data_IF_931958922965
#
_entry.id   IF_931958922965
#
_cell.length_a   1.000
_cell.length_b   1.000
_cell.length_c   1.000
_cell.angle_alpha   90.00
_cell.angle_beta   90.00
_cell.angle_gamma   90.00
#
_symmetry.space_group_name_H-M   'P 1'
#
loop_
_entity.id
_entity.type
_entity.pdbx_description
1 polymer ?
#
# COMPACT_ATOMS: atom_id res chain seq x y z
N UNK A 1 37.53 7.97 28.14
CA UNK A 1 37.40 6.59 28.56
C UNK A 1 36.23 6.43 28.88
N UNK A 2 35.25 5.59 28.74
CA UNK A 2 33.58 5.63 28.85
C UNK A 2 33.61 5.58 30.68
N UNK A 3 32.61 6.51 31.24
CA UNK A 3 32.32 6.86 32.13
C UNK A 3 31.21 6.25 32.38
N UNK A 4 30.37 5.00 31.86
CA UNK A 4 29.46 4.50 32.29
C UNK A 4 29.74 3.76 33.69
N UNK A 5 30.55 3.02 34.07
CA UNK A 5 31.01 2.85 35.53
C UNK A 5 31.03 3.49 36.76
N UNK A 6 30.83 4.95 36.13
CA UNK A 6 31.29 5.86 37.28
C UNK A 6 30.40 6.36 37.74
N UNK A 7 28.72 6.11 37.15
CA UNK A 7 27.85 6.86 37.56
C UNK A 7 26.85 5.65 38.01
N UNK A 8 25.90 6.22 38.33
CA UNK A 8 24.70 4.86 38.84
C UNK A 8 24.03 4.27 37.34
N UNK A 9 24.17 2.89 37.75
CA UNK A 9 23.40 2.50 36.57
C UNK A 9 22.54 2.49 36.78
N UNK A 10 21.19 2.87 35.60
CA UNK A 10 19.98 2.42 34.98
C UNK A 10 19.97 0.80 34.14
N UNK A 11 19.68 0.04 35.08
CA UNK A 11 19.46 -1.66 34.19
C UNK A 11 18.28 -1.67 33.25
N UNK A 12 18.53 -2.00 32.30
CA UNK A 12 17.37 -2.91 31.55
C UNK A 12 16.73 -4.70 31.51
N UNK A 13 16.39 -5.21 32.20
CA UNK A 13 15.95 -6.27 32.19
C UNK A 13 15.62 -7.19 31.26
N UNK A 14 15.78 -7.79 30.55
CA UNK A 14 14.91 -8.82 29.52
C UNK A 14 15.10 -10.43 30.35
N UNK A 15 13.93 -11.08 30.51
CA UNK A 15 13.99 -12.44 31.05
C UNK A 15 13.59 -12.66 32.01
N UNK A 16 14.18 -13.22 33.15
CA UNK A 16 13.46 -13.57 34.48
C UNK A 16 13.23 -12.45 35.35
N UNK A 17 12.18 -11.86 35.97
CA UNK A 17 11.81 -10.43 36.82
C UNK A 17 13.22 -10.52 37.89
N UNK A 18 13.49 -12.04 38.60
CA UNK A 18 14.28 -11.72 39.94
C UNK A 18 15.47 -11.24 39.79
N UNK A 19 15.95 -11.12 38.63
CA UNK A 19 17.16 -10.50 38.22
C UNK A 19 16.97 -8.57 38.58
N UNK A 20 15.88 -8.35 37.72
CA UNK A 20 15.66 -7.04 38.23
C UNK A 20 15.16 -7.02 39.93
N UNK A 21 14.55 -7.55 40.11
CA UNK A 21 14.35 -7.38 41.93
C UNK A 21 15.56 -7.64 42.73
N UNK A 22 16.75 -8.26 42.56
CA UNK A 22 18.04 -8.26 42.85
C UNK A 22 18.37 -7.14 43.04
N UNK A 23 18.54 -6.74 42.05
CA UNK A 23 19.22 -5.77 41.83
C UNK A 23 18.63 -4.22 42.59
N UNK A 24 17.32 -4.57 42.07
CA UNK A 24 16.53 -3.39 43.72
C UNK A 24 16.49 -3.14 44.88
N UNK A 25 16.84 -4.96 44.99
CA UNK A 25 17.11 -5.05 46.73
C UNK A 25 18.81 -4.52 46.86
N UNK A 26 19.38 -4.40 46.10
CA UNK A 26 20.73 -4.07 46.59
C UNK A 26 20.72 -2.74 46.50
N UNK A 27 19.97 -1.67 46.29
CA UNK A 27 19.50 -0.41 45.84
C UNK A 27 19.69 0.03 45.16
N UNK A 28 19.95 -0.95 43.69
CA UNK A 28 20.27 -0.46 42.25
C UNK A 28 18.81 0.17 41.64
N UNK A 29 19.06 1.17 39.82
CA UNK A 29 17.94 1.04 39.39
C UNK A 29 17.65 -0.42 38.27
N UNK A 30 16.51 -0.74 38.41
CA UNK A 30 16.08 -1.89 37.15
C UNK A 30 14.86 -1.44 36.51
N UNK A 31 14.77 -1.67 35.40
CA UNK A 31 13.35 -1.46 34.83
C UNK A 31 13.15 -3.20 34.06
N UNK A 32 12.04 -3.86 34.68
CA UNK A 32 12.19 -5.33 34.32
C UNK A 32 11.21 -4.55 32.77
N UNK A 33 11.64 -5.55 31.35
CA UNK A 33 10.90 -5.84 30.55
C UNK A 33 9.58 -6.80 30.59
N UNK A 34 8.40 -6.38 30.45
CA UNK A 34 7.74 -7.79 30.23
C UNK A 34 7.66 -8.32 28.72
N UNK A 35 8.96 -8.70 28.77
CA UNK A 35 9.41 -9.86 27.74
C UNK A 35 9.04 -11.08 27.83
N UNK A 36 8.51 -11.76 26.35
CA UNK A 36 7.82 -12.89 25.94
C UNK A 36 8.51 -13.52 24.98
N UNK A 37 8.84 -14.57 24.71
CA UNK A 37 9.38 -15.26 23.43
C UNK A 37 8.28 -15.45 22.41
N UNK A 38 9.05 -15.27 21.04
CA UNK A 38 7.66 -15.55 20.31
C UNK A 38 6.67 -16.57 20.29
N UNK A 39 5.50 -16.68 19.74
CA UNK A 39 4.03 -17.49 20.02
C UNK A 39 3.86 -18.03 21.75
N UNK A 40 4.02 -17.06 22.66
CA UNK A 40 4.21 -17.68 24.22
C UNK A 40 4.72 -18.49 24.51
N UNK A 41 6.18 -18.52 24.14
CA UNK A 41 7.13 -19.64 24.54
C UNK A 41 6.63 -21.35 24.13
N UNK A 42 6.02 -21.49 23.06
CA UNK A 42 5.48 -22.60 22.67
C UNK A 42 7.20 -23.35 22.12
N UNK A 43 7.48 -23.91 22.64
CA UNK A 43 9.35 -24.83 22.63
C UNK A 43 8.79 -24.87 20.92
N UNK A 44 7.79 -26.00 20.55
CA UNK A 44 8.31 -26.73 19.29
C UNK A 44 8.03 -25.29 17.99
N UNK A 45 7.18 -25.02 18.10
CA UNK A 45 7.08 -23.60 17.46
C UNK A 45 8.51 -22.65 17.36
N UNK A 46 9.46 -22.79 18.26
CA UNK A 46 10.42 -22.34 18.63
C UNK A 46 11.70 -22.88 17.83
N UNK A 47 11.82 -23.93 18.34
CA UNK A 47 12.93 -25.06 17.78
C UNK A 47 12.66 -25.01 15.94
N UNK A 48 10.82 -25.77 15.50
CA UNK A 48 10.91 -25.40 14.02
C UNK A 48 11.15 -24.08 13.59
N UNK A 49 10.97 -22.56 14.20
CA UNK A 49 11.44 -21.71 13.51
C UNK A 49 12.84 -21.53 13.51
N UNK A 50 14.06 -21.67 14.79
CA UNK A 50 15.00 -21.87 14.61
C UNK A 50 16.02 -23.22 13.60
N UNK A 51 14.74 -24.01 13.41
CA UNK A 51 15.03 -24.81 12.35
C UNK A 51 15.75 -24.14 10.85
N UNK A 52 14.89 -23.56 10.97
CA UNK A 52 14.42 -22.56 9.39
C UNK A 52 15.56 -21.43 9.41
N UNK A 53 16.59 -21.16 9.92
CA UNK A 53 17.74 -19.61 10.12
C UNK A 53 18.45 -20.39 9.59
N UNK A 54 18.57 -19.88 8.42
CA UNK A 54 19.65 -20.06 7.35
C UNK A 54 19.62 -21.81 6.38
N UNK A 55 18.25 -22.37 6.47
CA UNK A 55 18.27 -23.29 5.95
C UNK A 55 18.18 -23.31 4.23
N UNK A 56 18.81 -24.03 3.97
CA UNK A 56 19.71 -23.71 2.02
C UNK A 56 18.15 -23.53 1.44
N UNK A 57 17.22 -24.58 1.81
CA UNK A 57 15.89 -24.17 1.01
C UNK A 57 15.29 -22.98 1.05
N UNK A 58 15.18 -22.38 2.30
CA UNK A 58 14.59 -20.63 2.61
C UNK A 58 15.44 -19.77 1.84
N UNK A 59 17.18 -20.08 2.37
CA UNK A 59 18.30 -18.91 1.76
C UNK A 59 18.16 -18.86 0.27
N UNK A 60 17.94 -20.24 -0.59
CA UNK A 60 17.76 -20.47 -1.89
C UNK A 60 16.62 -19.88 -2.64
N UNK A 61 15.28 -19.86 -2.07
CA UNK A 61 14.43 -19.05 -2.21
C UNK A 61 14.11 -17.80 -2.08
N UNK A 62 15.01 -17.03 -1.00
CA UNK A 62 15.65 -15.92 -0.81
C UNK A 62 16.44 -15.49 -1.95
N UNK A 63 17.44 -15.79 -2.33
CA UNK A 63 18.11 -15.64 -3.38
C UNK A 63 17.51 -15.43 -4.61
N UNK A 64 16.46 -16.01 -5.33
CA UNK A 64 15.37 -16.51 -6.46
C UNK A 64 14.41 -15.05 -6.37
N UNK A 65 14.10 -14.64 -4.74
CA UNK A 65 12.83 -13.44 -4.89
C UNK A 65 13.67 -12.39 -5.13
N UNK A 66 14.97 -12.05 -4.20
CA UNK A 66 15.51 -11.02 -4.30
C UNK A 66 16.65 -10.34 -5.54
N UNK A 67 16.53 -11.80 -6.42
CA UNK A 67 16.98 -11.80 -7.24
C UNK A 67 15.85 -11.01 -8.63
N UNK A 68 14.88 -11.19 -8.52
CA UNK A 68 13.57 -11.54 -9.69
C UNK A 68 13.30 -10.04 -9.08
N UNK A 69 13.60 -9.33 -7.51
CA UNK A 69 13.21 -7.83 -7.68
C UNK A 69 13.87 -6.90 -7.97
N UNK A 70 15.67 -7.32 -7.93
CA UNK A 70 16.44 -6.55 -7.94
C UNK A 70 16.64 -6.16 -9.62
N UNK A 71 15.95 -7.29 -10.47
CA UNK A 71 16.16 -7.86 -11.80
C UNK A 71 14.87 -6.97 -12.57
N UNK A 72 13.78 -6.43 -11.67
CA UNK A 72 12.46 -5.95 -12.30
C UNK A 72 13.12 -4.99 -12.84
N UNK A 73 12.28 -4.45 -14.04
CA UNK A 73 12.83 -3.20 -14.96
C UNK A 73 11.44 -2.41 -14.86
N UNK A 74 10.55 -2.08 -14.27
CA UNK A 74 9.81 -0.62 -14.65
C UNK A 74 9.96 0.30 -15.13
N UNK A 75 8.64 0.45 -16.33
CA UNK A 75 8.48 1.60 -17.08
C UNK A 75 7.25 1.37 -17.26
N UNK A 76 6.60 2.69 -17.04
CA UNK A 76 5.56 3.63 -17.23
C UNK A 76 5.11 3.20 -18.83
N UNK A 77 4.17 2.86 -19.47
CA UNK A 77 4.17 2.70 -21.09
C UNK A 77 2.81 2.84 -21.43
N UNK A 78 1.97 3.37 -20.72
CA UNK A 78 0.52 3.82 -20.51
C UNK A 78 -0.55 4.04 -19.99
N UNK A 79 -1.47 4.93 -20.29
CA UNK A 79 -2.83 4.98 -19.37
C UNK A 79 -3.89 4.18 -20.14
N UNK A 80 -4.84 3.59 -19.57
CA UNK A 80 -5.86 2.95 -19.34
C UNK A 80 -6.94 3.21 -18.50
N UNK A 81 -8.23 3.40 -18.79
CA UNK A 81 -9.48 3.30 -17.75
C UNK A 81 -9.01 2.02 -16.77
N UNK A 82 -9.80 1.76 -16.22
CA UNK A 82 -9.57 0.86 -15.15
C UNK A 82 -10.07 -0.70 -15.29
N UNK A 83 -11.66 -0.10 -16.18
CA UNK A 83 -11.90 -1.83 -17.09
C UNK A 83 -11.59 -2.14 -18.40
N UNK A 84 -10.85 -1.21 -19.22
CA UNK A 84 -9.84 -2.10 -19.99
C UNK A 84 -8.52 -2.33 -19.73
N UNK A 85 -7.95 -2.17 -18.20
CA UNK A 85 -6.74 -2.45 -17.83
C UNK A 85 -6.82 -4.08 -17.12
N UNK A 86 -8.24 -3.83 -16.19
CA UNK A 86 -8.51 -4.78 -15.64
C UNK A 86 -9.94 -5.62 -16.19
N UNK A 87 -9.45 -6.75 -16.74
CA UNK A 87 -10.57 -7.52 -17.44
C UNK A 87 -11.88 -7.64 -16.52
N UNK A 88 -11.59 -7.89 -15.27
CA UNK A 88 -12.67 -8.59 -14.21
C UNK A 88 -13.56 -7.20 -13.74
N UNK A 89 -13.25 -6.26 -14.13
CA UNK A 89 -14.13 -4.77 -13.61
C UNK A 89 -15.22 -4.61 -14.72
N UNK A 90 -15.07 -5.14 -16.16
CA UNK A 90 -15.56 -5.26 -17.19
C UNK A 90 -16.77 -6.42 -16.66
N UNK A 91 -17.07 -7.16 -15.94
CA UNK A 91 -17.78 -8.30 -16.31
C UNK A 91 -18.81 -7.94 -15.32
N UNK A 92 -18.23 -7.23 -14.22
CA UNK A 92 -19.52 -6.99 -13.03
C UNK A 92 -19.11 -5.50 -12.30
N UNK A 93 -20.20 -5.09 -11.22
CA UNK A 93 -19.96 -3.80 -10.74
C UNK A 93 -18.82 -4.07 -9.77
N UNK A 94 -17.86 -3.81 -9.85
CA UNK A 94 -16.87 -3.99 -9.25
C UNK A 94 -15.67 -2.62 -8.69
N UNK A 95 -15.50 -2.59 -7.38
CA UNK A 95 -14.78 -1.46 -6.70
C UNK A 95 -13.36 -2.24 -6.10
N UNK A 96 -12.21 -1.72 -6.44
CA UNK A 96 -11.08 -2.71 -5.89
C UNK A 96 -10.37 -1.07 -4.60
N UNK A 97 -10.27 -2.02 -3.54
CA UNK A 97 -9.56 -1.11 -2.70
C UNK A 97 -7.85 -1.38 -1.98
N UNK A 98 -7.50 -0.61 -1.14
CA UNK A 98 -6.34 -1.08 -0.62
C UNK A 98 -6.28 -1.75 0.35
N UNK A 99 -4.91 -2.61 0.83
CA UNK A 99 -5.27 -3.36 2.02
C UNK A 99 -5.62 -4.62 1.51
N UNK A 100 -5.89 -5.77 2.43
CA UNK A 100 -6.05 -7.21 2.68
C UNK A 100 -7.71 -7.26 2.12
N UNK A 101 -7.85 -8.39 1.71
CA UNK A 101 -9.83 -8.86 1.90
C UNK A 101 -10.24 -8.02 3.49
N UNK A 102 -11.28 -7.32 3.48
CA UNK A 102 -12.33 -6.97 4.40
C UNK A 102 -13.81 -6.63 4.15
N UNK A 103 -14.25 -7.38 5.23
CA UNK A 103 -16.14 -7.05 4.45
C UNK A 103 -16.48 -5.12 4.87
N UNK A 104 -17.41 -5.28 4.11
CA UNK A 104 -18.16 -4.15 3.75
C UNK A 104 -17.94 -3.31 5.67
N UNK A 105 -18.73 -4.25 6.39
CA UNK A 105 -19.37 -3.49 7.59
C UNK A 105 -17.98 -3.10 8.96
N UNK A 106 -16.99 -4.02 7.98
CA UNK A 106 -15.81 -3.80 9.17
C UNK A 106 -14.53 -2.64 8.51
N UNK A 107 -14.84 -2.12 7.45
CA UNK A 107 -14.02 -1.00 6.41
C UNK A 107 -14.20 0.75 7.67
N UNK A 108 -13.61 1.09 7.29
CA UNK A 108 -13.24 2.82 8.29
C UNK A 108 -14.41 3.68 7.38
N UNK A 109 -14.75 4.62 7.58
CA UNK A 109 -15.71 5.38 7.14
C UNK A 109 -15.20 6.42 5.89
N UNK A 110 -13.41 6.32 5.86
CA UNK A 110 -13.27 7.32 4.69
C UNK A 110 -13.16 6.06 3.37
N UNK A 111 -12.94 4.77 3.82
CA UNK A 111 -12.67 4.05 2.91
C UNK A 111 -14.38 3.85 2.40
N UNK A 112 -15.55 3.57 3.31
CA UNK A 112 -16.90 3.53 3.07
C UNK A 112 -17.30 4.82 2.00
N UNK A 113 -16.94 6.31 2.69
CA UNK A 113 -17.43 7.08 2.06
C UNK A 113 -16.19 7.46 0.71
N UNK A 114 -15.13 6.91 0.45
CA UNK A 114 -14.65 6.77 -1.12
C UNK A 114 -15.02 5.40 -2.29
N UNK A 115 -15.65 4.26 -1.47
CA UNK A 115 -16.71 3.41 -2.25
C UNK A 115 -18.19 4.16 -2.78
N UNK A 116 -18.80 4.78 -1.54
CA UNK A 116 -20.01 5.47 -2.12
C UNK A 116 -19.69 6.56 -3.42
N UNK A 117 -18.16 7.64 -3.17
CA UNK A 117 -18.10 7.99 -4.21
C UNK A 117 -18.09 7.73 -5.32
N UNK A 118 -17.44 6.69 -5.35
CA UNK A 118 -16.40 5.81 -6.60
C UNK A 118 -18.31 4.88 -7.40
N UNK A 119 -19.45 4.99 -6.56
CA UNK A 119 -20.44 4.21 -7.07
C UNK A 119 -20.97 5.64 -8.06
N UNK A 120 -21.36 6.96 -6.91
CA UNK A 120 -22.18 7.82 -7.76
C UNK A 120 -21.36 8.26 -8.75
N UNK A 121 -20.01 8.20 -8.89
CA UNK A 121 -18.92 9.03 -10.07
C UNK A 121 -18.92 7.80 -10.89
N UNK A 122 -19.59 6.46 -11.29
CA UNK A 122 -19.89 5.46 -11.90
C UNK A 122 -21.33 5.69 -12.44
N UNK A 123 -22.13 6.56 -11.80
CA UNK A 123 -23.50 6.45 -12.10
C UNK A 123 -24.27 4.81 -11.26
N UNK A 124 -23.60 4.12 -10.56
CA UNK A 124 -24.45 3.01 -10.20
C UNK A 124 -25.15 3.80 -9.45
N UNK A 125 -24.99 4.33 -8.08
CA UNK A 125 -26.07 5.15 -7.08
C UNK A 125 -26.24 6.46 -7.90
N UNK A 126 -27.49 6.56 -7.26
CA UNK A 126 -28.35 8.29 -6.95
C UNK A 126 -28.11 8.98 -5.55
N UNK A 127 -27.98 8.23 -4.77
CA UNK A 127 -27.57 8.74 -3.43
C UNK A 127 -26.84 7.79 -2.55
N UNK A 128 -26.23 8.33 -0.99
CA UNK A 128 -25.52 7.50 -0.45
C UNK A 128 -25.87 6.41 -0.15
N UNK A 129 -27.31 6.53 0.19
CA UNK A 129 -28.23 5.50 0.87
C UNK A 129 -28.55 4.68 -0.20
N UNK A 130 -28.65 4.58 -1.30
CA UNK A 130 -28.47 4.32 -2.46
C UNK A 130 -27.77 2.96 -2.65
N UNK A 131 -26.55 3.96 -2.77
CA UNK A 131 -24.97 2.65 -2.84
C UNK A 131 -24.89 2.17 -1.27
N UNK A 132 -25.31 2.59 -0.53
CA UNK A 132 -25.35 1.27 0.88
C UNK A 132 -26.30 0.14 0.87
N UNK A 133 -27.36 0.37 0.02
CA UNK A 133 -28.48 -0.50 -0.15
C UNK A 133 -28.09 -1.66 -0.90
N UNK A 134 -27.35 -0.94 -2.77
CA UNK A 134 -26.70 -2.21 -3.35
C UNK A 134 -25.72 -2.72 -2.73
N UNK A 135 -24.35 -1.99 -2.20
CA UNK A 135 -23.59 -2.60 -1.12
C UNK A 135 -24.15 -4.03 -0.30
N UNK A 136 -24.88 -3.44 0.92
CA UNK A 136 -25.50 -4.45 1.84
C UNK A 136 -26.72 -5.72 1.00
N UNK A 137 -27.29 -5.54 -0.53
CA UNK A 137 -28.32 -6.13 -1.10
C UNK A 137 -26.62 -7.47 -2.25
N UNK A 138 -25.13 -7.19 -1.83
CA UNK A 138 -24.44 -8.02 -2.65
C UNK A 138 -24.15 -7.52 -4.04
N UNK A 139 -24.56 -6.45 -4.50
CA UNK A 139 -24.59 -5.99 -5.48
C UNK A 139 -23.42 -5.20 -6.26
N UNK A 140 -22.49 -5.61 -5.50
CA UNK A 140 -21.13 -4.79 -5.58
C UNK A 140 -20.45 -5.79 -4.97
N UNK A 141 -19.36 -5.77 -5.83
CA UNK A 141 -18.29 -6.72 -5.70
C UNK A 141 -17.02 -5.61 -5.05
N UNK A 142 -16.68 -5.92 -4.26
CA UNK A 142 -15.59 -5.19 -2.89
C UNK A 142 -14.28 -6.07 -3.06
N UNK A 143 -13.58 -6.37 -3.54
CA UNK A 143 -11.89 -6.73 -4.18
C UNK A 143 -10.47 -5.48 -3.61
N UNK A 144 -9.45 -6.29 -3.01
CA UNK A 144 -8.13 -5.80 -3.03
C UNK A 144 -7.70 -5.32 -4.44
N UNK A 145 -7.38 -4.07 -4.27
CA UNK A 145 -6.26 -3.88 -5.62
C UNK A 145 -4.91 -5.17 -5.83
N UNK A 146 -4.46 -5.56 -4.84
CA UNK A 146 -3.50 -6.55 -5.08
C UNK A 146 -4.12 -8.23 -5.46
N UNK A 147 -5.08 -8.41 -5.95
CA UNK A 147 -5.74 -9.46 -6.33
C UNK A 147 -5.82 -8.71 -7.87
N UNK A 148 -5.44 -7.97 -8.43
CA UNK A 148 -5.89 -7.33 -9.78
C UNK A 148 -4.58 -6.98 -10.27
N UNK A 149 -2.90 -7.08 -9.86
CA UNK A 149 -1.63 -5.93 -10.01
C UNK A 149 -2.08 -4.64 -9.97
N UNK A 150 -2.99 -4.20 -8.91
CA UNK A 150 -3.05 -2.98 -8.97
C UNK A 150 -2.94 -2.49 -7.32
N UNK A 151 -2.45 -1.42 -7.00
CA UNK A 151 -1.76 -0.46 -5.73
C UNK A 151 -2.72 0.78 -5.65
N UNK A 152 -3.31 1.13 -4.74
CA UNK A 152 -4.40 2.74 -4.45
C UNK A 152 -3.52 3.29 -3.10
N UNK A 153 -3.29 4.41 -3.16
CA UNK A 153 -3.01 5.05 -2.39
C UNK A 153 -4.31 5.39 -0.86
N UNK A 154 -3.87 5.46 -0.17
CA UNK A 154 -5.26 5.89 1.11
C UNK A 154 -5.85 4.57 1.14
N UNK A 155 -7.45 5.34 0.53
CA UNK A 155 -8.06 4.49 0.55
C UNK A 155 -8.02 3.51 -0.54
N UNK A 156 -7.15 4.16 -1.39
CA UNK A 156 -6.93 2.97 -2.54
C UNK A 156 -8.42 2.75 -3.69
N UNK A 157 -9.22 3.58 -3.70
CA UNK A 157 -10.74 3.02 -4.45
C UNK A 157 -10.08 3.07 -5.91
N UNK A 158 -10.03 2.01 -6.70
CA UNK A 158 -10.36 2.38 -7.97
C UNK A 158 -11.78 1.63 -8.54
N UNK A 159 -12.53 2.25 -9.29
CA UNK A 159 -13.77 2.11 -10.04
C UNK A 159 -13.26 1.90 -11.54
N UNK A 160 -14.36 1.52 -12.63
CA UNK A 160 -14.00 1.01 -14.23
C UNK A 160 -13.71 2.12 -14.55
N UNK A 161 -14.26 3.49 -14.56
CA UNK A 161 -13.98 4.59 -15.25
C UNK A 161 -12.83 5.31 -14.71
N UNK A 162 -12.42 4.82 -13.78
CA UNK A 162 -10.95 6.04 -13.18
C UNK A 162 -9.57 5.13 -14.23
N UNK A 163 -9.08 6.67 -14.34
CA UNK A 163 -7.50 6.10 -15.11
C UNK A 163 -6.89 5.86 -14.56
N UNK A 164 -5.56 5.07 -15.40
CA UNK A 164 -4.69 3.77 -13.93
C UNK A 164 -3.66 4.45 -15.07
N UNK A 165 -2.25 5.11 -14.58
CA UNK A 165 -0.98 4.26 -15.04
C UNK A 165 -0.78 3.08 -14.96
N UNK A 166 -0.15 2.53 -16.36
CA UNK A 166 0.10 1.19 -16.84
C UNK A 166 1.57 1.34 -16.81
N UNK A 167 2.11 0.50 -15.71
CA UNK A 167 3.52 0.07 -15.54
C UNK A 167 3.92 -1.41 -16.05
N UNK A 168 4.89 -1.55 -16.89
CA UNK A 168 5.12 -2.96 -17.67
C UNK A 168 6.48 -3.25 -16.92
N UNK A 169 6.99 -4.51 -15.76
CA UNK A 169 8.10 -4.77 -16.16
C UNK A 169 8.98 -5.81 -17.25
N UNK A 170 9.58 -4.99 -18.23
CA UNK A 170 10.09 -5.26 -19.49
C UNK A 170 10.89 -6.99 -18.85
N UNK A 171 11.29 -7.17 -18.18
CA UNK A 171 11.88 -8.45 -17.73
C UNK A 171 10.98 -9.42 -17.67
N UNK A 172 9.82 -9.40 -17.62
CA UNK A 172 8.55 -10.76 -17.48
C UNK A 172 7.70 -10.35 -18.06
N UNK A 173 7.09 -9.05 -18.85
CA UNK A 173 6.17 -8.31 -19.53
C UNK A 173 5.28 -8.35 -18.34
N UNK A 174 4.79 -8.14 -17.44
CA UNK A 174 4.02 -7.98 -16.34
C UNK A 174 3.62 -6.90 -15.79
N UNK A 175 2.29 -6.74 -16.28
CA UNK A 175 1.86 -5.18 -16.32
C UNK A 175 1.39 -4.91 -14.55
N UNK A 176 1.01 -3.82 -13.98
CA UNK A 176 0.57 -3.06 -12.64
C UNK A 176 0.40 -1.63 -13.05
N UNK A 177 -0.71 -1.88 -12.26
CA UNK A 177 -1.43 -0.48 -12.30
C UNK A 177 -1.43 0.24 -10.93
N UNK A 178 -2.24 1.70 -11.20
CA UNK A 178 -2.54 2.86 -10.04
C UNK A 178 -2.69 3.97 -10.46
N UNK A 179 -3.87 4.11 -9.47
CA UNK A 179 -4.49 5.26 -9.98
C UNK A 179 -4.21 6.44 -10.06
N UNK A 180 -4.68 7.86 -10.58
CA UNK A 180 -3.91 9.30 -10.50
C UNK A 180 -4.02 9.45 -9.32
N UNK A 181 -3.44 10.61 -8.85
CA UNK A 181 -3.53 11.52 -7.80
C UNK A 181 -4.46 13.03 -8.16
N UNK A 182 -5.37 12.50 -7.34
CA UNK A 182 -6.24 13.43 -7.18
C UNK A 182 -6.27 15.04 -6.65
N UNK A 183 -4.73 15.25 -6.53
CA UNK A 183 -4.65 16.61 -6.19
C UNK A 183 -4.34 16.48 -4.36
N UNK A 184 -4.58 17.63 -3.94
CA UNK A 184 -4.07 18.20 -2.50
C UNK A 184 -5.77 18.52 -2.17
N UNK A 185 -6.50 18.68 -0.72
CA UNK A 185 -7.51 18.90 -0.20
C UNK A 185 -8.72 17.63 -0.49
N UNK A 186 -10.18 18.15 -0.41
CA UNK A 186 -10.96 16.98 -0.32
C UNK A 186 -10.37 16.30 -1.52
N UNK A 187 -10.20 15.31 -1.43
CA UNK A 187 -10.07 14.01 -2.35
C UNK A 187 -10.77 12.64 -2.36
N UNK A 188 -11.62 12.00 -2.99
CA UNK A 188 -11.81 10.43 -2.87
C UNK A 188 -11.04 9.54 -2.17
N UNK A 189 -9.91 9.66 -2.17
CA UNK A 189 -8.88 8.77 -1.36
C UNK A 189 -8.61 8.83 0.36
N UNK A 190 -9.43 10.06 0.22
CA UNK A 190 -9.56 10.46 2.12
C UNK A 190 -11.15 10.07 2.41
N UNK A 191 -12.07 9.75 1.29
CA UNK A 191 -13.06 9.52 1.98
C UNK A 191 -14.18 10.90 1.41
N UNK A 192 -13.88 11.67 0.87
CA UNK A 192 -14.60 13.32 0.62
C UNK A 192 -15.34 12.68 -0.51
N UNK A 193 -16.62 13.29 -1.30
CA UNK A 193 -17.44 12.50 -2.36
C UNK A 193 -18.38 13.40 -2.79
N UNK A 194 -18.48 14.58 -2.55
CA UNK A 194 -18.53 15.91 -2.69
C UNK A 194 -19.12 16.15 -4.75
N UNK A 195 -20.21 16.79 -4.82
CA UNK A 195 -19.74 17.21 -6.13
C UNK A 195 -18.62 17.83 -6.94
N UNK A 196 -17.65 18.63 -5.93
CA UNK A 196 -16.33 19.20 -7.09
C UNK A 196 -15.29 17.74 -6.61
N UNK A 197 -15.68 16.78 -6.31
CA UNK A 197 -14.82 15.87 -5.92
C UNK A 197 -15.09 14.79 -7.04
N UNK A 198 -16.31 14.36 -7.37
CA UNK A 198 -17.07 13.25 -8.44
C UNK A 198 -16.75 14.30 -9.87
N UNK A 199 -17.01 15.53 -9.92
CA UNK A 199 -16.43 16.51 -11.12
C UNK A 199 -14.69 16.38 -11.72
N UNK A 200 -14.17 16.73 -10.40
CA UNK A 200 -12.80 16.76 -10.91
C UNK A 200 -12.18 15.30 -11.40
N UNK A 201 -12.65 14.04 -11.11
CA UNK A 201 -12.92 12.73 -10.99
C UNK A 201 -13.43 12.31 -12.87
N UNK A 202 -14.60 12.97 -13.06
CA UNK A 202 -14.87 13.57 -14.65
C UNK A 202 -13.86 14.15 -15.07
N UNK A 203 -13.73 15.08 -15.04
CA UNK A 203 -12.30 15.62 -15.63
C UNK A 203 -11.26 14.96 -15.83
N UNK A 204 -10.91 14.05 -14.44
CA UNK A 204 -9.29 13.61 -14.64
C UNK A 204 -9.54 12.15 -15.49
N UNK A 205 -10.99 11.57 -16.11
CA UNK A 205 -11.08 10.72 -17.12
C UNK A 205 -11.24 11.12 -18.21
N UNK A 206 -11.95 12.44 -18.56
CA UNK A 206 -12.64 13.41 -19.77
C UNK A 206 -11.15 14.19 -20.38
N UNK A 207 -10.60 14.30 -19.65
CA UNK A 207 -9.07 15.59 -20.38
C UNK A 207 -7.93 15.13 -20.01
N UNK A 208 -7.84 14.86 -18.39
CA UNK A 208 -6.40 14.62 -17.89
C UNK A 208 -5.88 13.33 -18.56
N UNK A 209 -6.59 12.13 -18.43
CA UNK A 209 -6.03 10.50 -18.81
C UNK A 209 -5.56 10.65 -20.34
N UNK A 210 -7.19 11.27 -21.39
CA UNK A 210 -6.15 11.36 -22.66
C UNK A 210 -4.64 12.28 -23.19
N UNK A 211 -5.04 13.26 -22.20
CA UNK A 211 -3.87 13.99 -22.21
C UNK A 211 -2.29 13.35 -21.88
N UNK A 212 -2.30 12.47 -21.27
CA UNK A 212 -1.24 11.40 -20.45
C UNK A 212 -1.26 10.92 -21.43
N UNK A 213 -1.83 10.04 -21.99
CA UNK A 213 -2.00 8.79 -22.74
C UNK A 213 -1.62 9.63 -23.89
N UNK A 214 -1.54 10.79 -24.91
CA UNK A 214 -1.05 10.82 -25.76
C UNK A 214 0.40 11.73 -25.49
N UNK A 215 0.38 11.96 -24.19
CA UNK A 215 2.41 12.44 -23.69
C UNK A 215 3.57 11.10 -23.93
N UNK A 216 2.68 10.15 -23.07
CA UNK A 216 3.29 8.62 -22.84
C UNK A 216 3.28 8.57 -24.41
N UNK A 217 2.66 8.21 -25.51
CA UNK A 217 2.52 7.77 -26.74
C UNK A 217 3.74 8.82 -27.78
N UNK A 218 4.02 9.87 -27.38
CA UNK A 218 4.75 10.79 -27.98
C UNK A 218 6.24 10.46 -27.36
N UNK A 219 6.66 10.33 -26.14
CA UNK A 219 7.57 10.25 -25.18
C UNK A 219 8.30 9.24 -25.41
N UNK A 220 7.44 8.02 -25.39
CA UNK A 220 7.69 6.70 -25.37
C UNK A 220 8.30 6.05 -23.95
N UNK A 221 7.78 5.04 -23.33
CA UNK A 221 8.14 4.37 -22.27
C UNK A 221 9.43 4.88 -21.65
N UNK A 222 9.01 5.32 -20.34
CA UNK A 222 9.45 5.79 -19.28
C UNK A 222 10.35 4.97 -18.06
N UNK A 223 11.45 4.85 -18.10
CA UNK A 223 11.76 3.65 -16.78
C UNK A 223 12.15 4.40 -15.72
N UNK A 224 11.16 3.91 -14.91
CA UNK A 224 10.87 4.36 -13.54
C UNK A 224 12.41 4.17 -12.67
N UNK A 225 13.21 3.29 -12.74
CA UNK A 225 14.55 2.89 -11.66
C UNK A 225 15.20 4.27 -11.74
N UNK A 226 15.39 5.11 -12.81
CA UNK A 226 16.39 6.27 -12.90
C UNK A 226 15.34 7.11 -12.18
N UNK A 227 14.55 7.25 -12.63
CA UNK A 227 14.04 8.47 -11.85
C UNK A 227 14.02 8.33 -10.57
N UNK A 228 13.15 7.08 -10.07
CA UNK A 228 13.22 6.97 -8.42
C UNK A 228 15.05 6.86 -7.55
N UNK A 229 16.41 6.59 -8.78
CA UNK A 229 16.97 7.16 -8.35
C UNK A 229 17.81 8.36 -8.09
N UNK A 230 17.03 8.83 -8.95
CA UNK A 230 17.64 10.43 -9.22
C UNK A 230 16.72 10.86 -8.05
N UNK A 231 15.28 11.03 -7.70
CA UNK A 231 14.99 11.54 -6.61
C UNK A 231 15.02 11.32 -5.50
N UNK A 232 16.13 10.10 -5.01
CA UNK A 232 16.42 9.47 -3.72
C UNK A 232 17.47 10.95 -3.39
N UNK A 233 18.10 10.79 -4.67
CA UNK A 233 19.91 11.73 -4.86
C UNK A 233 19.20 13.15 -4.13
N UNK A 234 17.63 13.19 -4.56
CA UNK A 234 17.72 14.69 -4.43
C UNK A 234 16.82 15.03 -3.44
N UNK A 235 16.87 13.85 -2.03
CA UNK A 235 15.87 14.00 -0.88
C UNK A 235 14.60 13.77 -0.83
N UNK A 236 14.13 13.08 -1.84
CA UNK A 236 12.58 12.69 -1.81
C UNK A 236 13.05 10.74 -1.15
N UNK A 237 12.07 10.46 -0.39
CA UNK A 237 11.96 9.18 -0.11
C UNK A 237 10.90 8.23 -0.93
N UNK A 238 10.36 8.97 -1.73
CA UNK A 238 9.30 8.17 -2.82
C UNK A 238 8.30 7.82 -2.30
N UNK A 239 7.76 8.33 -0.87
CA UNK A 239 6.50 7.96 -0.37
C UNK A 239 5.56 8.98 -0.10
N UNK A 240 6.09 9.58 1.65
CA UNK A 240 5.54 10.96 1.80
C UNK A 240 6.21 11.75 1.11
N UNK A 241 7.29 12.22 0.68
CA UNK A 241 8.19 13.07 0.01
C UNK A 241 8.63 12.89 -1.38
N UNK A 242 7.88 13.38 -2.17
CA UNK A 242 7.74 12.98 -3.99
C UNK A 242 8.04 14.47 -4.78
N UNK A 243 8.85 15.23 -4.45
CA UNK A 243 8.25 16.39 -4.66
C UNK A 243 9.63 16.44 -6.38
N UNK A 244 10.43 15.88 -5.53
CA UNK A 244 11.76 15.62 -6.84
C UNK A 244 11.37 14.92 -8.18
N UNK A 245 11.02 13.91 -7.34
CA UNK A 245 9.93 12.85 -8.52
C UNK A 245 9.05 13.31 -9.28
N UNK A 246 8.00 14.22 -8.97
CA UNK A 246 6.83 14.89 -9.56
C UNK A 246 7.88 15.60 -10.44
N UNK A 247 8.90 16.39 -10.09
CA UNK A 247 9.49 17.82 -11.08
C UNK A 247 10.20 17.09 -12.38
N UNK A 248 10.81 15.56 -12.40
CA UNK A 248 11.32 15.25 -12.99
C UNK A 248 10.36 14.69 -14.18
#
# INVERSE_FOLDING_TARGET
MNTLFNQPLKVVNAGLHSFADNIQHAGGSAIALNWQPPAQGDIDAGLDLASLLRHPLVENANQIAMTRYLEAHPVLVDVMLAKEAIPAMAEQKRILHSGPPIAWEEMCGPVKGAIIGAMLYEGWATSQQDAENQINAGEIDLAPCHHYHAVGPMAGIISPSMPLWVAENKTNGHRTFSNFNEGLGKVLRFGANNDEVLNRLAWMRDELAPAMKAAIAQHGELELKPLMAQALHMGDEVHNRNAAATGL
#
